data_IF_877308412043
#
_entry.id   IF_877308412043
#
_cell.length_a   1.000
_cell.length_b   1.000
_cell.length_c   1.000
_cell.angle_alpha   90.00
_cell.angle_beta   90.00
_cell.angle_gamma   90.00
#
_symmetry.space_group_name_H-M   'P 1'
#
loop_
_entity.id
_entity.type
_entity.pdbx_description
1 polymer ?
#
# COMPACT_ATOMS: atom_id res chain seq x y z
N UNK A 1 20.48 5.96 2.86
CA UNK A 1 19.80 5.43 1.88
C UNK A 1 19.04 4.39 3.05
N UNK A 2 17.46 4.71 3.90
CA UNK A 2 17.39 3.39 4.32
C UNK A 2 16.46 2.60 3.09
N UNK A 3 16.87 1.32 3.32
CA UNK A 3 16.18 0.13 2.36
C UNK A 3 14.95 -0.13 2.71
N UNK A 4 14.02 0.85 3.05
CA UNK A 4 12.59 0.03 3.20
C UNK A 4 11.94 -0.99 2.58
N UNK A 5 12.45 -1.68 1.49
CA UNK A 5 11.77 -3.03 1.10
C UNK A 5 13.45 -3.89 0.77
N UNK A 6 13.02 -5.32 0.67
CA UNK A 6 11.59 -5.68 0.85
C UNK A 6 11.20 -5.63 1.69
N UNK A 7 9.42 -5.06 1.81
CA UNK A 7 8.57 -5.43 2.59
C UNK A 7 7.34 -6.16 3.19
N UNK A 8 7.16 -7.27 4.08
CA UNK A 8 6.68 -8.08 4.09
C UNK A 8 5.46 -7.66 5.10
N UNK A 9 4.11 -8.04 4.83
CA UNK A 9 3.08 -8.13 5.44
C UNK A 9 1.93 -9.48 5.59
N UNK A 10 1.54 -9.77 6.71
CA UNK A 10 0.26 -10.98 6.55
C UNK A 10 0.89 -12.06 5.44
N UNK A 11 2.24 -12.72 5.41
CA UNK A 11 2.68 -13.65 4.44
C UNK A 11 3.12 -12.99 3.63
N UNK A 12 2.53 -12.12 2.96
CA UNK A 12 2.76 -11.16 1.32
C UNK A 12 3.95 -11.10 2.02
N UNK A 13 5.22 -10.74 0.44
CA UNK A 13 6.20 -10.10 0.38
C UNK A 13 6.48 -9.37 -0.79
N UNK A 14 6.61 -7.67 -0.71
CA UNK A 14 6.46 -6.63 -1.58
C UNK A 14 8.24 -6.44 -1.69
N UNK A 15 8.81 -6.72 -2.62
CA UNK A 15 10.43 -6.57 -3.23
C UNK A 15 10.55 -5.36 -3.39
N UNK A 16 9.37 -4.31 -3.88
CA UNK A 16 9.83 -3.18 -4.21
C UNK A 16 8.53 -2.35 -4.21
N UNK A 17 8.72 -0.99 -3.90
CA UNK A 17 7.51 0.00 -3.91
C UNK A 17 6.50 0.13 -5.16
N UNK A 18 7.01 -0.16 -6.54
CA UNK A 18 6.07 -0.46 -7.61
C UNK A 18 5.54 -1.68 -7.06
N UNK A 19 5.84 -2.90 -6.94
CA UNK A 19 5.02 -4.20 -6.18
C UNK A 19 3.48 -3.67 -5.29
N UNK A 20 4.28 -2.75 -4.12
CA UNK A 20 3.21 -2.23 -3.38
C UNK A 20 2.30 -1.49 -4.05
N UNK A 21 2.35 -0.69 -4.34
CA UNK A 21 1.75 0.15 -4.73
C UNK A 21 0.79 -0.38 -6.21
N UNK A 22 1.26 -1.76 -7.03
CA UNK A 22 0.52 -2.62 -8.09
C UNK A 22 -0.76 -2.94 -7.31
N UNK A 23 -0.33 -3.59 -6.04
CA UNK A 23 -1.30 -4.43 -5.23
C UNK A 23 -2.47 -3.20 -4.57
N UNK A 24 -1.94 -2.42 -4.55
CA UNK A 24 -2.68 -1.50 -3.67
C UNK A 24 -3.80 -0.72 -4.47
N UNK A 25 -3.20 -0.49 -5.97
CA UNK A 25 -4.48 -0.44 -7.20
C UNK A 25 -5.30 -1.43 -7.90
N UNK A 26 -4.43 -2.95 -7.46
CA UNK A 26 -5.79 -4.07 -7.49
C UNK A 26 -6.43 -3.84 -6.32
N UNK A 27 -6.53 -3.76 -5.19
CA UNK A 27 -7.68 -3.59 -3.97
C UNK A 27 -8.32 -2.57 -4.42
N UNK A 28 -8.24 -1.44 -4.83
CA UNK A 28 -8.51 -0.17 -4.82
C UNK A 28 -9.59 -0.62 -5.87
N UNK A 29 -8.99 -0.82 -7.04
CA UNK A 29 -10.38 -1.51 -8.14
C UNK A 29 -11.15 -2.80 -7.96
N UNK A 30 -10.70 -2.94 -6.52
CA UNK A 30 -11.72 -4.27 -6.65
C UNK A 30 -13.16 -4.57 -6.29
N UNK A 31 -14.03 -4.86 -6.82
CA UNK A 31 -15.72 -5.14 -7.33
C UNK A 31 -16.32 -4.84 -5.74
N UNK A 32 -15.87 -5.10 -4.41
CA UNK A 32 -16.52 -5.03 -3.36
C UNK A 32 -15.59 -4.27 -2.71
N UNK A 33 -16.43 -3.23 -0.98
CA UNK A 33 -15.77 -2.67 -0.62
C UNK A 33 -14.76 -3.38 0.74
N UNK A 34 -14.80 -4.84 0.71
CA UNK A 34 -13.75 -5.36 1.21
C UNK A 34 -12.78 -5.10 0.27
N UNK A 35 -12.67 -5.04 -0.77
CA UNK A 35 -11.11 -4.67 -1.43
C UNK A 35 -10.40 -3.13 -1.25
N UNK A 36 -11.53 -2.18 -1.09
CA UNK A 36 -11.40 -0.72 -1.20
C UNK A 36 -10.57 -1.03 0.40
N UNK A 37 -11.37 -1.41 1.64
CA UNK A 37 -10.90 -1.43 3.19
C UNK A 37 -9.28 -2.25 3.25
N UNK A 38 -9.56 -3.42 2.44
CA UNK A 38 -8.33 -3.94 2.08
C UNK A 38 -6.96 -2.75 1.66
N UNK A 39 -7.11 -2.38 0.83
CA UNK A 39 -6.01 -0.97 0.10
C UNK A 39 -5.95 -0.48 1.41
N UNK A 40 -7.05 -0.15 2.20
CA UNK A 40 -6.88 1.47 2.89
C UNK A 40 -5.90 0.91 4.76
N UNK A 41 -6.16 -0.84 4.89
CA UNK A 41 -5.64 -1.31 6.06
C UNK A 41 -3.97 -1.65 5.37
N UNK A 42 -3.69 -2.03 4.08
CA UNK A 42 -2.27 -1.98 3.68
C UNK A 42 -1.60 -0.65 3.70
N UNK A 43 -2.05 0.35 3.63
CA UNK A 43 -1.90 1.57 3.68
C UNK A 43 -1.19 2.29 5.01
N UNK A 44 -2.47 1.96 6.15
CA UNK A 44 -2.26 2.31 7.02
C UNK A 44 -0.69 1.42 7.77
N UNK A 45 -0.75 -0.06 7.38
CA UNK A 45 0.31 -1.05 7.74
C UNK A 45 1.32 -0.27 7.04
N UNK A 46 1.77 -0.14 5.54
CA UNK A 46 3.07 0.45 5.36
C UNK A 46 3.65 1.89 6.30
N UNK A 47 2.48 2.57 5.91
CA UNK A 47 2.79 3.95 7.08
C UNK A 47 3.22 3.37 8.69
N UNK A 48 2.71 2.38 9.16
CA UNK A 48 3.14 2.42 10.47
C UNK A 48 4.67 1.81 10.35
N UNK A 49 4.84 0.78 9.64
CA UNK A 49 6.18 0.34 9.16
C UNK A 49 7.37 1.18 8.70
N UNK A 50 6.72 2.62 8.21
CA UNK A 50 7.64 3.83 7.84
C UNK A 50 8.09 3.56 6.58
N UNK A 51 7.46 2.53 5.98
CA UNK A 51 7.67 1.80 4.52
C UNK A 51 7.40 3.17 3.29
N UNK A 52 6.53 3.57 3.63
CA UNK A 52 6.21 4.67 2.96
C UNK A 52 6.26 6.60 3.55
N UNK A 53 6.24 7.38 3.28
CA UNK A 53 6.41 8.48 3.89
C UNK A 53 5.02 8.87 3.78
N UNK A 54 4.66 10.08 4.51
CA UNK A 54 3.09 10.34 4.35
C UNK A 54 2.47 11.25 3.26
N UNK A 55 3.71 11.96 2.61
CA UNK A 55 3.41 12.48 1.09
C UNK A 55 2.93 11.53 0.08
N UNK A 56 4.04 10.39 0.09
CA UNK A 56 4.14 9.17 -0.60
C UNK A 56 2.22 8.64 -0.92
N UNK A 57 1.91 8.38 0.64
CA UNK A 57 0.19 8.07 1.17
C UNK A 57 -0.30 8.70 1.17
N UNK A 58 -0.59 10.06 0.75
CA UNK A 58 -1.25 10.94 0.25
C UNK A 58 -1.38 10.91 -1.44
N UNK A 59 -0.17 11.09 -1.99
CA UNK A 59 -0.70 10.74 -3.56
C UNK A 59 -1.07 9.48 -3.65
N UNK A 60 -0.51 8.48 -3.05
CA UNK A 60 -1.33 7.24 -3.38
C UNK A 60 -2.89 7.06 -2.90
N UNK A 61 -2.99 7.79 -1.93
CA UNK A 61 -4.78 8.00 -1.17
C UNK A 61 -6.41 8.86 -2.58
N UNK A 62 -5.34 9.63 -3.13
CA UNK A 62 -5.57 10.68 -4.33
C UNK A 62 -5.70 9.67 -5.58
N UNK A 63 -4.65 9.24 -5.77
CA UNK A 63 -4.51 8.51 -6.81
C UNK A 63 -5.81 7.16 -7.28
N UNK A 64 -5.88 6.81 -6.07
CA UNK A 64 -6.62 5.42 -5.52
C UNK A 64 -8.20 6.17 -5.59
N UNK A 65 -8.41 6.95 -5.29
CA UNK A 65 -9.71 7.64 -4.60
C UNK A 65 -10.03 6.60 -3.71
N UNK A 66 -9.37 6.85 -2.08
CA UNK A 66 -9.10 6.16 -1.01
C UNK A 66 -9.81 6.83 0.00
#
# INVERSE_FOLDING_TARGET
MSKAFPFSINGVTFPTRAALENALEKLSKGPTAAHTQAAVDLIEEAKAARVLSTDQIQDIKKRLHL
#
